data_IF_002916803836
#
_entry.id   IF_002916803836
#
_cell.length_a   1.000
_cell.length_b   1.000
_cell.length_c   1.000
_cell.angle_alpha   90.00
_cell.angle_beta   90.00
_cell.angle_gamma   90.00
#
_symmetry.space_group_name_H-M   'P 1'
#
loop_
_entity.id
_entity.type
_entity.pdbx_description
1 polymer ?
#
# COMPACT_ATOMS: atom_id res chain seq x y z
N UNK A 1 -57.74 -5.59 32.79
CA UNK A 1 -57.24 -4.77 31.70
C UNK A 1 -55.50 -4.58 31.91
N UNK A 2 -55.26 -5.10 32.67
CA UNK A 2 -53.55 -5.59 33.26
C UNK A 2 -52.96 -6.99 32.92
N UNK A 3 -53.39 -7.91 32.38
CA UNK A 3 -52.87 -9.19 32.28
C UNK A 3 -52.44 -9.66 30.84
N UNK A 4 -52.53 -8.73 30.04
CA UNK A 4 -52.06 -8.64 28.61
C UNK A 4 -50.61 -8.59 28.94
N UNK A 5 -49.89 -7.51 29.59
CA UNK A 5 -48.56 -6.94 29.76
C UNK A 5 -47.85 -8.07 30.69
N UNK A 6 -48.57 -8.61 31.37
CA UNK A 6 -47.61 -10.31 32.05
C UNK A 6 -47.49 -11.46 31.12
N UNK A 7 -48.11 -11.58 29.81
CA UNK A 7 -47.75 -12.23 29.07
C UNK A 7 -46.73 -12.78 28.16
N UNK A 8 -45.56 -13.73 28.26
CA UNK A 8 -44.38 -13.65 27.88
C UNK A 8 -44.44 -13.65 26.55
N UNK A 9 -45.69 -14.06 25.43
CA UNK A 9 -45.37 -13.66 24.51
C UNK A 9 -45.82 -12.04 23.78
N UNK A 10 -46.40 -11.64 24.75
CA UNK A 10 -46.75 -10.29 24.66
C UNK A 10 -45.42 -9.63 24.98
N UNK A 11 -44.08 -9.26 25.80
CA UNK A 11 -42.91 -9.30 26.07
C UNK A 11 -41.86 -9.76 24.86
N UNK A 12 -42.45 -11.34 24.76
CA UNK A 12 -41.20 -11.47 23.27
C UNK A 12 -41.73 -10.42 22.16
N UNK A 13 -42.90 -10.24 21.71
CA UNK A 13 -43.46 -9.46 20.47
C UNK A 13 -42.89 -7.88 20.45
N UNK A 14 -42.94 -7.02 21.98
CA UNK A 14 -42.34 -6.00 22.01
C UNK A 14 -41.06 -6.37 21.62
N UNK A 15 -39.78 -6.87 22.41
CA UNK A 15 -38.51 -6.94 22.23
C UNK A 15 -38.10 -7.47 20.81
N UNK A 16 -38.96 -7.58 19.99
CA UNK A 16 -39.45 -8.21 18.26
C UNK A 16 -39.49 -7.24 17.48
N UNK A 17 -40.40 -6.42 17.89
CA UNK A 17 -40.94 -4.96 17.29
C UNK A 17 -39.70 -3.86 17.76
N UNK A 18 -39.33 -3.84 18.92
CA UNK A 18 -38.04 -2.64 19.35
C UNK A 18 -36.81 -3.22 18.74
N UNK A 19 -36.45 -4.41 18.21
CA UNK A 19 -35.56 -4.98 17.47
C UNK A 19 -35.46 -4.79 16.04
N UNK A 20 -36.42 -5.02 15.46
CA UNK A 20 -37.20 -4.61 14.04
C UNK A 20 -37.21 -2.97 13.96
N UNK A 21 -37.59 -1.88 14.77
CA UNK A 21 -36.96 -0.56 14.98
C UNK A 21 -35.80 -0.19 14.81
N UNK A 22 -35.12 -1.01 15.76
CA UNK A 22 -33.93 -0.31 16.12
C UNK A 22 -32.98 -0.50 14.62
N UNK A 23 -33.53 -2.13 13.97
CA UNK A 23 -32.91 -2.46 12.86
C UNK A 23 -32.92 -1.06 11.64
N UNK A 24 -34.33 -1.16 11.83
CA UNK A 24 -34.88 0.10 10.84
C UNK A 24 -34.48 1.31 10.94
N UNK A 25 -33.89 1.89 12.23
CA UNK A 25 -33.12 3.38 12.42
C UNK A 25 -32.22 3.11 11.88
N UNK A 26 -31.29 1.84 12.06
CA UNK A 26 -29.83 1.76 11.60
C UNK A 26 -29.64 1.87 9.90
N UNK A 27 -30.80 1.15 9.49
CA UNK A 27 -30.76 1.15 7.88
C UNK A 27 -30.90 2.60 7.27
N UNK A 28 -32.02 3.67 8.38
CA UNK A 28 -32.45 4.63 7.46
C UNK A 28 -31.50 5.62 8.06
N UNK A 29 -30.07 5.72 9.07
CA UNK A 29 -29.02 5.91 9.13
C UNK A 29 -27.81 6.09 8.71
N UNK A 30 -28.06 4.38 7.65
CA UNK A 30 -26.99 3.93 6.81
C UNK A 30 -26.33 5.33 6.06
N UNK A 31 -27.20 5.68 5.22
CA UNK A 31 -26.01 6.95 4.12
C UNK A 31 -25.95 7.48 4.66
N UNK A 32 -26.42 8.28 6.10
CA UNK A 32 -25.57 9.69 6.92
C UNK A 32 -24.17 8.84 7.70
N UNK A 33 -24.06 7.22 8.22
CA UNK A 33 -23.14 6.77 8.80
C UNK A 33 -21.90 6.30 7.87
N UNK A 34 -22.54 6.35 6.06
CA UNK A 34 -21.69 5.95 5.27
C UNK A 34 -20.64 7.34 4.14
N UNK A 35 -21.79 8.28 5.07
CA UNK A 35 -21.26 9.55 4.21
C UNK A 35 -20.27 10.30 5.39
N UNK A 36 -20.43 9.72 6.28
CA UNK A 36 -19.59 10.38 7.30
C UNK A 36 -18.39 9.37 7.56
N UNK A 37 -18.43 8.41 7.73
CA UNK A 37 -17.40 7.38 7.26
C UNK A 37 -16.28 7.69 6.10
N UNK A 38 -17.15 8.01 5.04
CA UNK A 38 -16.11 8.08 3.67
C UNK A 38 -15.56 9.77 3.71
N UNK A 39 -15.46 10.54 4.53
CA UNK A 39 -15.52 11.96 4.78
C UNK A 39 -14.57 11.67 5.96
N UNK A 40 -14.57 10.72 6.81
CA UNK A 40 -13.30 10.88 8.14
C UNK A 40 -12.24 9.90 7.22
N UNK A 41 -12.46 8.82 6.44
CA UNK A 41 -12.10 7.94 5.33
C UNK A 41 -10.55 8.52 4.74
N UNK A 42 -11.37 8.93 4.13
CA UNK A 42 -10.64 10.52 3.40
C UNK A 42 -9.43 11.00 4.31
N UNK A 43 -10.29 12.01 5.01
CA UNK A 43 -9.53 13.06 5.76
C UNK A 43 -8.33 12.24 6.74
N UNK A 44 -8.89 11.21 7.04
CA UNK A 44 -7.78 10.59 8.10
C UNK A 44 -6.65 9.94 7.24
N UNK A 45 -6.53 9.40 6.46
CA UNK A 45 -5.50 8.76 5.20
C UNK A 45 -4.56 9.41 5.21
N UNK A 46 -4.30 10.69 4.84
CA UNK A 46 -3.12 11.63 4.44
C UNK A 46 -2.41 11.68 6.23
N UNK A 47 -2.97 11.36 7.12
CA UNK A 47 -2.67 11.71 8.42
C UNK A 47 -1.77 10.37 9.25
N UNK A 48 -2.60 9.02 8.50
CA UNK A 48 -1.67 7.88 9.16
C UNK A 48 -0.28 7.61 8.00
N UNK A 49 -0.73 7.80 7.02
CA UNK A 49 0.80 7.72 5.76
C UNK A 49 1.62 8.75 5.89
N UNK A 50 1.40 9.60 6.63
CA UNK A 50 2.44 10.83 7.87
C UNK A 50 2.53 10.38 8.80
N UNK A 51 2.03 9.54 9.43
CA UNK A 51 2.11 9.17 10.44
C UNK A 51 3.54 8.23 10.75
N UNK A 52 3.24 7.27 9.54
CA UNK A 52 4.02 6.15 9.37
C UNK A 52 5.47 6.92 8.43
N UNK A 53 5.44 7.86 7.82
CA UNK A 53 6.57 8.55 7.47
C UNK A 53 7.43 8.90 8.70
N UNK A 54 6.55 9.97 9.28
CA UNK A 54 7.42 10.36 10.85
C UNK A 54 8.01 9.47 11.35
N UNK A 55 7.66 8.40 11.33
CA UNK A 55 8.13 6.95 12.37
C UNK A 55 9.10 6.29 11.61
N UNK A 56 8.97 6.41 10.48
CA UNK A 56 10.25 5.97 10.21
C UNK A 56 11.85 7.06 10.04
N UNK A 57 11.14 8.17 9.81
CA UNK A 57 12.53 9.28 9.61
C UNK A 57 12.56 9.68 11.05
N UNK A 58 11.77 9.45 11.98
CA UNK A 58 12.55 9.86 13.22
C UNK A 58 13.85 9.13 14.04
N UNK A 59 14.43 8.00 13.87
CA UNK A 59 15.66 7.27 13.93
C UNK A 59 17.28 8.12 13.37
N UNK A 60 16.17 8.56 11.71
CA UNK A 60 17.19 9.35 11.05
C UNK A 60 17.65 10.79 11.64
N UNK A 61 16.35 11.42 12.51
CA UNK A 61 16.53 12.75 12.86
C UNK A 61 16.69 12.71 14.17
N UNK A 62 16.60 11.55 14.97
CA UNK A 62 17.31 11.48 15.98
C UNK A 62 19.06 11.19 16.29
N UNK A 63 19.67 10.42 15.08
CA UNK A 63 20.77 10.13 15.16
C UNK A 63 21.67 11.55 14.36
N UNK A 64 20.89 12.75 13.59
CA UNK A 64 21.58 13.75 13.17
C UNK A 64 21.51 14.74 14.73
N UNK A 65 20.37 14.67 15.08
CA UNK A 65 20.49 15.19 16.85
C UNK A 65 21.00 15.09 17.83
N UNK A 66 21.58 13.58 17.69
CA UNK A 66 22.80 13.21 18.39
C UNK A 66 23.91 14.01 18.65
N UNK A 67 24.05 14.70 17.31
CA UNK A 67 24.85 15.22 16.44
C UNK A 67 25.56 16.47 16.65
N UNK A 68 24.37 17.21 17.83
CA UNK A 68 23.89 18.77 17.79
C UNK A 68 23.18 19.20 16.41
N UNK A 69 23.12 18.77 15.72
CA UNK A 69 21.48 19.42 15.16
C UNK A 69 20.47 19.87 15.77
N UNK A 70 20.09 20.80 16.08
CA UNK A 70 18.81 20.99 16.78
C UNK A 70 17.44 20.70 15.43
N UNK A 71 16.57 19.78 16.32
CA UNK A 71 15.47 18.75 15.69
C UNK A 71 14.95 19.53 14.82
N UNK A 72 14.75 20.74 14.37
CA UNK A 72 14.01 21.20 13.52
C UNK A 72 14.84 21.66 12.20
N UNK A 73 16.37 21.66 12.54
CA UNK A 73 17.46 21.85 10.63
C UNK A 73 17.32 20.56 10.13
N UNK A 74 17.74 18.98 11.76
CA UNK A 74 17.29 17.95 11.04
C UNK A 74 15.79 17.10 10.26
N UNK A 75 14.96 17.63 10.59
CA UNK A 75 13.84 17.78 9.67
C UNK A 75 13.64 18.24 7.98
N UNK A 76 14.00 19.74 8.66
CA UNK A 76 14.15 20.63 7.09
C UNK A 76 15.25 19.39 6.55
N UNK A 77 16.54 19.31 6.75
CA UNK A 77 17.54 18.66 5.80
C UNK A 77 17.01 17.36 5.47
N UNK A 78 15.97 16.27 5.77
CA UNK A 78 15.49 15.18 5.21
C UNK A 78 14.57 15.47 4.34
N UNK A 79 13.33 16.82 4.36
CA UNK A 79 12.63 17.06 3.62
C UNK A 79 13.14 17.46 2.12
N UNK A 80 14.06 18.21 2.71
CA UNK A 80 15.23 19.18 1.20
C UNK A 80 15.74 18.03 0.20
N UNK A 81 16.21 16.73 1.03
CA UNK A 81 16.55 15.39 0.25
C UNK A 81 15.16 15.10 0.33
N UNK A 82 14.23 14.81 0.43
CA UNK A 82 13.00 14.35 0.17
C UNK A 82 12.43 15.11 -1.46
N UNK A 83 11.75 16.27 -1.10
CA UNK A 83 11.61 17.21 -2.31
C UNK A 83 13.02 17.05 -3.01
N UNK A 84 13.94 16.97 -3.00
CA UNK A 84 15.00 17.41 -4.05
C UNK A 84 15.19 16.02 -5.30
N UNK A 85 14.93 14.91 -3.98
CA UNK A 85 14.65 13.17 -4.87
C UNK A 85 13.51 13.52 -5.61
N UNK A 86 12.49 13.67 -4.94
CA UNK A 86 11.17 13.45 -6.10
C UNK A 86 11.08 14.84 -7.05
N UNK A 87 11.54 15.92 -7.16
CA UNK A 87 12.16 16.68 -8.10
C UNK A 87 12.97 15.93 -9.34
N UNK A 88 13.78 15.52 -9.07
CA UNK A 88 14.54 14.45 -9.89
C UNK A 88 14.13 13.53 -10.81
N UNK A 89 13.44 12.81 -9.50
CA UNK A 89 12.40 11.75 -10.26
C UNK A 89 10.80 11.96 -10.90
N UNK A 90 10.61 12.59 -10.76
CA UNK A 90 9.28 13.60 -12.10
C UNK A 90 9.83 14.37 -12.57
N UNK A 91 11.24 14.99 -13.01
CA UNK A 91 11.86 15.25 -13.98
C UNK A 91 12.06 14.42 -15.29
N UNK A 92 12.70 13.43 -14.77
CA UNK A 92 13.22 12.40 -15.47
C UNK A 92 12.17 11.39 -16.14
N UNK A 93 11.10 10.73 -14.60
CA UNK A 93 10.09 10.01 -15.19
C UNK A 93 9.13 10.42 -15.75
N UNK A 94 8.67 11.70 -15.63
CA UNK A 94 7.53 12.25 -16.82
C UNK A 94 7.94 12.21 -18.13
N UNK A 95 8.83 12.95 -18.54
CA UNK A 95 9.27 12.70 -20.00
C UNK A 95 9.69 11.21 -20.65
N UNK A 96 10.18 10.41 -19.69
CA UNK A 96 10.23 9.08 -19.79
C UNK A 96 8.71 8.01 -20.13
N UNK A 97 7.72 8.57 -19.16
CA UNK A 97 6.73 7.80 -19.47
C UNK A 97 5.75 8.43 -20.61
N UNK A 98 5.91 9.60 -21.03
CA UNK A 98 5.53 10.39 -21.90
C UNK A 98 5.73 9.88 -23.29
N UNK A 99 7.06 9.75 -23.63
CA UNK A 99 7.58 9.38 -24.63
C UNK A 99 7.49 8.17 -25.07
N UNK A 100 7.29 7.33 -23.85
CA UNK A 100 7.05 5.82 -24.12
C UNK A 100 5.75 5.58 -24.37
N UNK A 101 4.35 6.15 -23.80
CA UNK A 101 2.91 6.29 -23.99
C UNK A 101 2.71 6.58 -25.30
N UNK A 102 3.70 7.95 -25.52
CA UNK A 102 3.58 7.94 -27.32
C UNK A 102 4.29 6.94 -28.68
N UNK A 103 5.34 6.61 -27.79
CA UNK A 103 5.96 5.14 -29.05
C UNK A 103 5.31 4.20 -28.81
N UNK A 104 4.83 3.87 -27.72
CA UNK A 104 3.49 2.34 -27.50
C UNK A 104 2.37 2.87 -28.51
N UNK A 105 1.79 4.19 -28.40
CA UNK A 105 1.08 4.52 -29.59
C UNK A 105 1.09 4.31 -31.07
N UNK A 106 2.01 4.70 -31.24
CA UNK A 106 2.80 4.54 -32.40
C UNK A 106 3.27 3.39 -32.72
N UNK A 107 4.19 2.44 -31.92
CA UNK A 107 4.14 0.70 -32.36
C UNK A 107 3.23 -0.25 -32.30
N UNK A 108 2.34 0.52 -31.49
CA UNK A 108 0.60 -0.91 -31.24
C UNK A 108 1.02 -0.91 -32.47
N UNK A 109 -0.06 -0.06 -33.67
CA UNK A 109 -0.31 -0.68 -34.84
C UNK A 109 0.78 -1.53 -35.37
N UNK A 110 2.03 -1.02 -35.64
CA UNK A 110 2.82 -2.11 -36.04
C UNK A 110 3.23 -3.71 -35.21
N UNK A 111 2.75 -3.14 -33.62
CA UNK A 111 3.03 -4.70 -33.12
C UNK A 111 1.81 -6.04 -33.56
N UNK A 112 0.59 -4.74 -33.87
CA UNK A 112 -0.90 -5.65 -34.48
C UNK A 112 -0.57 -6.07 -35.97
N UNK A 113 0.03 -5.50 -36.74
CA UNK A 113 0.43 -5.74 -38.35
C UNK A 113 1.52 -7.14 -37.85
N UNK A 114 2.69 -7.06 -37.22
CA UNK A 114 3.53 -8.15 -36.84
C UNK A 114 3.17 -9.27 -36.61
N UNK A 115 1.82 -9.14 -35.60
CA UNK A 115 0.99 -10.20 -34.69
C UNK A 115 0.43 -10.77 -35.80
N UNK A 116 -0.30 -9.78 -37.17
CA UNK A 116 -1.30 -10.46 -38.17
C UNK A 116 -0.51 -11.19 -38.99
N UNK A 117 0.82 -10.29 -39.62
CA UNK A 117 2.17 -10.89 -40.13
C UNK A 117 2.11 -12.68 -39.62
N UNK A 118 2.59 -12.22 -38.59
CA UNK A 118 3.11 -13.86 -38.16
C UNK A 118 1.53 -14.90 -38.26
N UNK A 119 0.54 -14.73 -37.91
CA UNK A 119 -0.58 -15.49 -37.65
C UNK A 119 -0.86 -15.78 -39.67
N UNK A 120 -0.74 -14.81 -40.44
CA UNK A 120 -0.62 -15.17 -41.76
C UNK A 120 0.49 -15.66 -42.32
N UNK A 121 1.90 -16.03 -41.38
CA UNK A 121 2.84 -16.93 -41.94
C UNK A 121 2.53 -18.25 -41.61
N UNK A 122 2.03 -18.70 -40.44
CA UNK A 122 1.23 -19.78 -39.83
C UNK A 122 0.24 -20.52 -40.62
N UNK A 123 -0.35 -18.93 -41.05
CA UNK A 123 -1.82 -19.14 -42.31
C UNK A 123 -1.39 -20.61 -43.76
N UNK A 124 0.17 -20.12 -44.21
CA UNK A 124 0.56 -20.89 -45.27
C UNK A 124 0.28 -22.34 -44.92
N UNK A 125 0.26 -22.84 -43.66
CA UNK A 125 0.06 -25.04 -43.85
C UNK A 125 -1.37 -24.80 -43.74
N UNK A 126 -2.31 -24.11 -43.66
CA UNK A 126 -4.08 -24.76 -43.94
C UNK A 126 -4.21 -25.42 -42.65
N UNK A 127 -3.38 -25.28 -41.77
CA UNK A 127 -3.71 -25.86 -40.17
C UNK A 127 -4.99 -24.96 -39.40
N UNK A 128 -5.21 -24.08 -39.30
CA UNK A 128 -5.94 -23.05 -38.43
C UNK A 128 -7.21 -22.88 -39.07
N UNK A 129 -8.41 -23.26 -38.49
CA UNK A 129 -9.93 -23.58 -38.53
C UNK A 129 -10.21 -21.88 -39.03
N UNK A 130 -10.84 -21.35 -39.70
CA UNK A 130 -11.67 -20.34 -39.91
C UNK A 130 -12.19 -19.33 -38.95
N UNK A 131 -12.61 -20.42 -37.49
CA UNK A 131 -13.15 -19.82 -36.61
C UNK A 131 -11.90 -19.44 -35.83
N UNK A 132 -10.98 -19.95 -36.06
CA UNK A 132 -9.69 -19.68 -34.73
C UNK A 132 -9.09 -18.28 -35.32
N UNK A 133 -9.70 -18.52 -36.63
CA UNK A 133 -8.42 -17.22 -37.82
C UNK A 133 -9.49 -15.90 -37.58
N UNK A 134 -10.73 -16.04 -37.60
CA UNK A 134 -11.50 -14.75 -36.99
C UNK A 134 -11.73 -14.67 -35.32
N UNK A 135 -11.32 -15.71 -34.75
CA UNK A 135 -11.27 -14.87 -33.10
C UNK A 135 -10.34 -14.82 -32.88
N UNK A 136 -8.66 -14.54 -33.41
CA UNK A 136 -7.78 -14.27 -33.12
C UNK A 136 -7.59 -12.61 -34.23
N UNK A 137 -8.03 -12.39 -34.91
CA UNK A 137 -8.00 -10.95 -35.59
C UNK A 137 -9.47 -10.38 -34.53
N UNK A 138 -10.41 -10.64 -34.02
CA UNK A 138 -11.31 -9.94 -33.14
C UNK A 138 -10.56 -9.68 -32.10
N UNK A 139 -9.91 -10.54 -31.24
CA UNK A 139 -9.06 -10.49 -30.37
C UNK A 139 -8.01 -9.41 -30.04
N UNK A 140 -7.43 -9.49 -31.61
CA UNK A 140 -5.87 -8.46 -31.85
C UNK A 140 -6.73 -7.33 -31.81
N UNK A 141 -8.08 -7.35 -32.98
CA UNK A 141 -8.55 -5.61 -32.59
C UNK A 141 -9.10 -5.44 -31.23
N UNK A 142 -9.85 -6.05 -30.59
CA UNK A 142 -10.59 -5.90 -29.22
C UNK A 142 -9.42 -5.26 -28.35
N UNK A 143 -8.08 -5.78 -27.88
CA UNK A 143 -6.72 -5.19 -27.34
C UNK A 143 -6.33 -3.99 -27.86
N UNK A 144 -6.21 -4.12 -28.98
CA UNK A 144 -6.20 -2.67 -29.81
C UNK A 144 -6.79 -1.50 -29.29
N UNK A 145 -8.17 -1.75 -29.39
CA UNK A 145 -8.94 -1.12 -29.01
C UNK A 145 -9.02 -0.41 -27.43
N UNK A 146 -8.73 -1.71 -26.80
CA UNK A 146 -9.06 -1.22 -25.07
C UNK A 146 -7.75 -0.64 -24.89
N UNK A 147 -6.56 -1.16 -25.35
CA UNK A 147 -5.47 -0.10 -25.53
C UNK A 147 -5.50 1.11 -25.56
N UNK A 148 -5.90 1.25 -26.59
CA UNK A 148 -6.24 2.94 -26.68
C UNK A 148 -7.23 3.47 -26.26
N UNK A 149 -8.50 3.16 -25.82
CA UNK A 149 -9.25 3.75 -24.73
C UNK A 149 -8.28 3.58 -23.72
N UNK A 150 -7.91 3.07 -22.51
CA UNK A 150 -7.50 3.00 -21.27
C UNK A 150 -6.19 4.03 -21.62
N UNK A 151 -5.51 3.87 -22.52
CA UNK A 151 -4.40 5.57 -22.76
C UNK A 151 -5.21 6.96 -23.20
N UNK A 152 -6.15 6.56 -23.98
CA UNK A 152 -7.04 8.02 -24.03
C UNK A 152 -7.72 8.50 -22.52
N UNK A 153 -8.28 7.51 -21.73
CA UNK A 153 -8.79 7.67 -20.49
C UNK A 153 -7.72 8.01 -19.39
N UNK A 154 -6.51 7.26 -19.59
CA UNK A 154 -5.46 7.89 -18.79
C UNK A 154 -5.11 9.89 -18.75
N UNK A 155 -5.09 9.74 -20.32
CA UNK A 155 -4.91 11.19 -20.57
C UNK A 155 -5.96 12.29 -20.13
N UNK A 156 -7.16 11.64 -20.26
CA UNK A 156 -8.62 12.91 -20.19
C UNK A 156 -7.99 12.43 -18.03
N UNK A 157 -8.01 11.49 -18.00
CA UNK A 157 -7.62 11.74 -16.21
C UNK A 157 -6.83 12.52 -15.39
N UNK A 158 -5.60 13.16 -16.46
CA UNK A 158 -4.82 14.14 -15.83
C UNK A 158 -5.52 15.38 -14.55
N UNK A 159 -6.52 15.31 -14.43
CA UNK A 159 -7.17 15.84 -13.44
C UNK A 159 -6.95 14.84 -12.36
N UNK A 160 -7.13 13.82 -11.90
CA UNK A 160 -6.89 12.82 -11.04
C UNK A 160 -5.71 13.00 -10.33
N UNK A 161 -4.89 13.06 -11.86
CA UNK A 161 -3.64 12.72 -10.86
C UNK A 161 -2.94 14.10 -10.52
N UNK A 162 -3.70 15.41 -10.76
CA UNK A 162 -2.88 16.59 -10.00
C UNK A 162 -3.59 16.62 -8.72
N UNK A 163 -4.62 15.67 -8.59
CA UNK A 163 -5.61 15.89 -7.13
C UNK A 163 -5.04 15.25 -6.46
N UNK A 164 -4.37 13.94 -6.79
CA UNK A 164 -3.78 12.76 -6.21
C UNK A 164 -2.21 13.49 -5.62
N UNK A 165 -1.54 14.61 -6.96
CA UNK A 165 -1.00 15.08 -6.17
C UNK A 165 -0.45 16.57 -4.89
N UNK A 166 -1.95 17.09 -5.24
CA UNK A 166 -2.05 18.11 -4.00
C UNK A 166 -2.44 17.05 -2.44
N UNK A 167 -3.08 15.68 -2.61
CA UNK A 167 -3.39 15.37 -1.23
C UNK A 167 -1.65 14.60 -1.27
N UNK A 168 -1.00 14.05 -2.15
CA UNK A 168 0.51 13.64 -1.75
C UNK A 168 1.17 14.95 -0.92
N UNK A 169 1.06 16.27 -1.38
CA UNK A 169 1.84 17.41 -0.72
C UNK A 169 1.19 17.66 0.67
N UNK A 170 -0.15 17.20 0.53
CA UNK A 170 -0.56 17.41 2.10
C UNK A 170 0.43 16.59 3.30
N UNK A 171 0.39 15.00 2.45
CA UNK A 171 1.50 14.41 3.74
C UNK A 171 2.90 14.67 4.33
N UNK A 172 3.60 14.92 3.69
CA UNK A 172 4.79 15.49 3.87
C UNK A 172 4.62 16.94 5.06
N UNK A 173 4.04 17.97 4.35
CA UNK A 173 3.37 18.59 5.40
C UNK A 173 2.88 18.40 6.79
N UNK A 174 2.02 17.02 7.08
CA UNK A 174 1.68 16.47 7.98
C UNK A 174 2.72 15.75 8.57
N UNK A 175 3.77 15.36 7.96
CA UNK A 175 4.63 13.98 8.52
C UNK A 175 5.90 15.18 9.35
N UNK A 176 6.00 16.40 8.63
CA UNK A 176 6.91 17.35 9.43
C UNK A 176 6.22 17.99 10.66
N UNK A 177 5.10 18.15 10.66
CA UNK A 177 5.02 18.84 12.05
C UNK A 177 4.58 17.52 13.41
N UNK A 178 4.38 16.53 12.98
CA UNK A 178 4.53 14.84 13.50
C UNK A 178 5.86 14.55 13.82
N UNK A 179 7.03 14.84 12.96
CA UNK A 179 8.06 14.76 13.52
C UNK A 179 8.40 15.58 14.76
N UNK A 180 8.29 16.52 13.99
CA UNK A 180 8.61 18.18 14.78
C UNK A 180 7.96 17.57 16.47
N UNK A 181 7.03 17.51 16.43
CA UNK A 181 6.10 17.88 17.64
C UNK A 181 5.86 16.64 18.17
N UNK A 182 5.91 15.39 18.12
CA UNK A 182 6.14 14.23 19.13
C UNK A 182 6.23 14.32 19.89
N UNK A 183 7.29 15.12 20.95
CA UNK A 183 6.79 15.45 22.18
C UNK A 183 5.91 15.98 23.09
N UNK A 184 5.21 17.02 22.19
CA UNK A 184 3.66 17.61 22.67
C UNK A 184 3.08 16.58 21.99
N UNK A 185 2.63 16.07 21.70
CA UNK A 185 1.54 14.51 21.44
C UNK A 185 1.93 14.01 22.70
N UNK A 186 2.89 13.10 22.69
CA UNK A 186 3.13 12.45 23.95
C UNK A 186 2.58 13.04 25.32
N UNK A 187 2.78 14.46 26.03
CA UNK A 187 2.69 15.00 26.60
C UNK A 187 1.04 15.23 26.51
N UNK A 188 0.60 15.82 25.89
CA UNK A 188 -1.08 16.03 25.31
C UNK A 188 -1.65 14.44 25.99
N UNK A 189 -1.10 13.25 25.61
CA UNK A 189 -1.78 12.04 25.72
C UNK A 189 -1.75 11.48 26.98
N UNK A 190 -0.52 11.89 28.00
CA UNK A 190 -0.14 11.94 29.56
C UNK A 190 -1.31 12.96 30.14
N UNK A 191 -2.11 14.06 30.04
CA UNK A 191 -2.61 14.60 30.61
C UNK A 191 -3.87 14.17 30.73
N UNK A 192 -4.40 13.00 30.07
CA UNK A 192 -5.76 12.73 30.13
C UNK A 192 -5.44 11.62 30.94
N UNK A 193 -4.19 11.05 31.07
CA UNK A 193 -4.79 9.68 31.74
C UNK A 193 -4.68 9.41 33.18
N UNK A 194 -4.84 8.97 33.77
CA UNK A 194 -5.60 9.02 35.38
C UNK A 194 -4.05 8.56 35.80
N UNK A 195 -3.41 9.67 36.77
CA UNK A 195 -2.08 8.65 37.50
C UNK A 195 -1.83 7.97 38.21
N UNK A 196 -2.87 6.85 38.39
CA UNK A 196 -2.81 5.57 39.12
C UNK A 196 -2.86 4.18 37.65
N UNK A 197 -3.51 4.99 36.37
CA UNK A 197 -2.93 4.22 35.30
C UNK A 197 -1.61 4.37 33.97
N UNK A 198 -0.96 5.90 35.30
CA UNK A 198 -0.16 6.38 34.01
C UNK A 198 1.48 5.26 33.98
N UNK A 199 1.63 4.56 34.98
CA UNK A 199 2.61 3.14 34.20
C UNK A 199 2.07 2.09 33.36
N UNK A 200 0.76 1.52 33.25
CA UNK A 200 0.20 0.95 32.21
C UNK A 200 0.37 1.67 31.06
N UNK A 201 -0.57 2.63 30.85
CA UNK A 201 -0.28 3.30 29.80
C UNK A 201 1.50 3.56 28.70
N UNK A 202 2.11 4.19 29.37
CA UNK A 202 3.52 4.71 28.98
C UNK A 202 4.10 2.76 29.10
N UNK A 203 4.36 1.46 29.72
CA UNK A 203 4.42 0.54 28.91
C UNK A 203 3.96 -0.37 27.75
N UNK A 204 2.36 -0.18 27.73
CA UNK A 204 1.35 -0.19 26.53
C UNK A 204 2.39 0.74 25.13
N UNK A 205 2.08 1.93 25.59
CA UNK A 205 3.15 2.67 24.30
C UNK A 205 4.50 2.23 24.01
N UNK A 206 5.51 1.97 24.71
CA UNK A 206 6.25 1.27 25.39
C UNK A 206 6.56 0.07 23.97
N UNK A 207 5.49 -0.74 24.13
CA UNK A 207 5.33 -1.83 23.55
C UNK A 207 4.81 -2.09 22.31
N UNK A 208 4.04 -0.24 21.99
CA UNK A 208 3.31 -0.80 20.76
C UNK A 208 4.46 -0.16 19.51
N UNK A 209 5.06 1.11 20.53
CA UNK A 209 6.42 1.32 19.67
C UNK A 209 7.53 0.74 19.28
N UNK A 210 7.64 -0.32 20.05
CA UNK A 210 9.07 -1.09 19.79
C UNK A 210 8.43 -2.65 18.89
N UNK A 211 7.18 -2.76 19.05
CA UNK A 211 6.28 -3.58 18.02
C UNK A 211 6.39 -3.01 16.54
N UNK A 212 6.19 -1.98 16.27
CA UNK A 212 5.64 -1.11 15.18
C UNK A 212 7.15 -0.70 14.52
N UNK A 213 8.19 -0.28 15.58
CA UNK A 213 9.16 0.25 14.79
C UNK A 213 10.25 -0.86 14.60
N UNK A 214 10.40 -1.95 15.23
CA UNK A 214 10.60 -3.67 14.57
C UNK A 214 10.21 -4.06 13.11
N UNK A 215 8.98 -4.10 13.02
CA UNK A 215 8.45 -4.12 12.40
C UNK A 215 9.08 -2.99 10.71
N UNK A 216 8.76 -1.78 10.72
CA UNK A 216 8.96 -0.71 10.20
C UNK A 216 10.00 -0.70 8.95
N UNK A 217 10.92 -0.76 10.43
CA UNK A 217 12.72 -1.15 9.96
C UNK A 217 13.15 -1.63 9.49
N UNK A 218 12.31 -3.20 10.02
CA UNK A 218 12.68 -4.40 9.36
C UNK A 218 12.27 -4.27 7.93
N UNK A 219 10.89 -4.02 7.84
CA UNK A 219 10.26 -3.97 6.30
C UNK A 219 11.28 -3.00 5.07
N UNK A 220 11.61 -1.64 5.79
CA UNK A 220 12.22 -0.11 4.79
C UNK A 220 13.44 -1.12 4.58
N UNK A 221 14.41 -2.36 5.29
CA UNK A 221 15.75 -2.73 5.01
C UNK A 221 15.19 -3.99 4.18
N UNK A 222 14.35 -4.43 4.07
CA UNK A 222 13.56 -5.79 3.03
C UNK A 222 13.68 -4.82 1.86
N UNK A 223 12.83 -3.94 1.70
CA UNK A 223 12.61 -2.91 0.31
C UNK A 223 13.89 -2.15 0.24
N UNK A 224 14.86 -1.93 0.51
CA UNK A 224 16.24 -1.79 0.00
C UNK A 224 16.74 -2.82 -0.33
N UNK A 225 17.06 -3.60 0.29
CA UNK A 225 17.42 -4.98 0.05
C UNK A 225 17.00 -5.63 -1.69
N UNK A 226 15.95 -5.84 -1.55
CA UNK A 226 15.22 -6.34 -2.74
C UNK A 226 15.23 -4.69 -3.76
N UNK A 227 15.38 -3.83 -3.84
CA UNK A 227 15.66 -2.79 -4.69
C UNK A 227 17.21 -2.90 -5.23
N UNK A 228 17.79 -3.13 -4.34
CA UNK A 228 19.26 -3.37 -5.01
C UNK A 228 19.45 -4.07 -6.05
N UNK A 229 18.62 -5.39 -5.25
CA UNK A 229 19.19 -7.13 -5.96
C UNK A 229 18.26 -6.55 -6.96
N UNK A 230 16.91 -5.96 -7.42
CA UNK A 230 16.32 -5.93 -8.64
C UNK A 230 17.14 -5.20 -9.38
N UNK A 231 17.92 -3.65 -8.81
CA UNK A 231 18.67 -2.96 -9.80
C UNK A 231 19.94 -3.59 -10.71
N UNK A 232 20.59 -4.57 -9.67
CA UNK A 232 21.59 -5.27 -10.41
C UNK A 232 21.00 -6.37 -11.08
N UNK A 233 20.01 -6.98 -10.97
CA UNK A 233 19.42 -7.86 -12.12
C UNK A 233 18.79 -7.02 -13.33
N UNK A 234 18.86 -5.62 -13.02
CA UNK A 234 18.28 -5.08 -14.31
C UNK A 234 19.37 -4.31 -15.44
N UNK A 235 20.26 -4.49 -14.24
CA UNK A 235 21.47 -4.07 -14.87
C UNK A 235 22.40 -4.89 -16.03
N UNK A 236 22.20 -6.33 -15.12
CA UNK A 236 22.70 -7.50 -15.90
C UNK A 236 21.92 -7.99 -17.76
N UNK A 237 20.76 -7.57 -17.50
CA UNK A 237 19.69 -7.82 -18.44
C UNK A 237 19.97 -6.95 -19.51
N UNK A 238 20.23 -5.62 -19.07
CA UNK A 238 20.63 -4.29 -20.02
C UNK A 238 18.94 -3.76 -20.65
N UNK A 239 18.42 -3.78 -19.30
CA UNK A 239 17.23 -3.30 -19.12
C UNK A 239 17.27 -1.81 -18.97
N UNK A 240 16.56 -0.81 -20.07
CA UNK A 240 16.43 0.92 -19.81
C UNK A 240 16.02 1.13 -18.84
N UNK A 241 16.06 2.52 -18.28
CA UNK A 241 16.12 2.89 -17.12
C UNK A 241 16.04 1.79 -15.19
N UNK A 242 17.38 0.96 -15.10
CA UNK A 242 17.22 -0.27 -14.21
C UNK A 242 17.31 0.83 -12.87
N UNK A 243 17.66 1.60 -12.68
CA UNK A 243 17.95 2.27 -11.16
C UNK A 243 16.35 2.85 -10.82
N UNK A 244 15.54 3.19 -11.83
CA UNK A 244 14.09 3.66 -11.89
C UNK A 244 12.65 2.86 -11.42
N UNK A 245 13.48 1.81 -12.53
CA UNK A 245 12.21 0.52 -12.12
C UNK A 245 12.74 -0.42 -10.91
N UNK A 246 13.72 -0.35 -10.66
CA UNK A 246 14.47 -0.99 -9.22
C UNK A 246 13.92 -0.27 -8.22
N UNK A 247 13.77 1.16 -8.10
CA UNK A 247 12.91 1.99 -6.85
C UNK A 247 11.74 1.93 -6.71
N UNK A 248 10.89 1.48 -8.37
CA UNK A 248 9.29 0.88 -8.05
C UNK A 248 9.43 -0.24 -7.33
N UNK A 249 10.27 -1.26 -7.85
CA UNK A 249 10.26 -2.41 -6.92
C UNK A 249 10.35 -2.36 -5.17
N UNK A 250 11.32 -1.34 -4.98
CA UNK A 250 11.66 -1.35 -3.78
C UNK A 250 10.69 -0.20 -3.10
N UNK A 251 9.81 0.70 -3.53
CA UNK A 251 8.68 1.89 -3.55
C UNK A 251 7.33 0.67 -2.71
N UNK A 252 7.06 -0.19 -3.88
CA UNK A 252 5.71 -0.76 -3.96
C UNK A 252 6.06 -2.27 -2.94
N UNK A 253 7.55 -2.89 -2.30
CA UNK A 253 8.12 -3.80 -1.64
C UNK A 253 7.59 -3.22 -0.19
N UNK A 254 7.04 -2.22 0.29
CA UNK A 254 6.84 -1.65 1.11
C UNK A 254 5.45 -2.66 1.77
N UNK A 255 4.59 -2.79 0.55
CA UNK A 255 3.13 -3.70 1.02
C UNK A 255 3.60 -5.58 1.28
N UNK A 256 3.80 -6.01 1.98
CA UNK A 256 3.88 -7.76 1.70
C UNK A 256 3.19 -8.38 1.05
N UNK A 257 4.06 -9.15 0.03
CA UNK A 257 3.47 -10.32 -0.71
C UNK A 257 3.20 -9.21 -1.73
N UNK A 258 2.19 -8.27 -1.43
CA UNK A 258 1.88 -7.58 -3.04
C UNK A 258 2.77 -7.05 -3.68
N UNK A 259 3.77 -6.14 -2.85
CA UNK A 259 4.70 -5.51 -3.43
C UNK A 259 5.93 -5.53 -4.22
N UNK A 260 6.11 -6.67 -4.68
CA UNK A 260 7.01 -7.39 -5.50
C UNK A 260 6.02 -7.19 -6.83
N UNK A 261 4.89 -7.87 -6.80
CA UNK A 261 4.23 -8.10 -7.91
C UNK A 261 3.84 -6.76 -8.45
N UNK A 262 3.06 -5.55 -7.79
CA UNK A 262 3.07 -3.93 -8.08
C UNK A 262 4.31 -3.35 -8.47
N UNK A 263 5.48 -3.89 -7.67
CA UNK A 263 6.90 -3.09 -8.06
C UNK A 263 7.08 -3.74 -9.89
N UNK A 264 6.90 -4.22 -9.82
CA UNK A 264 7.71 -5.46 -11.26
C UNK A 264 6.58 -5.05 -12.34
N UNK A 265 5.26 -4.42 -11.94
CA UNK A 265 4.79 -3.94 -13.28
C UNK A 265 5.22 -2.98 -14.57
N UNK A 266 5.46 -1.96 -13.62
CA UNK A 266 6.22 -0.74 -14.47
C UNK A 266 6.91 -1.22 -15.55
N UNK A 267 8.38 -2.26 -14.70
CA UNK A 267 9.03 -3.04 -15.15
C UNK A 267 8.61 -3.71 -16.26
N UNK A 268 8.11 -4.75 -16.12
CA UNK A 268 7.21 -5.39 -16.84
C UNK A 268 6.69 -4.73 -18.58
N UNK A 269 5.79 -3.63 -17.86
CA UNK A 269 5.53 -2.82 -19.36
C UNK A 269 6.33 -2.41 -20.33
N UNK A 270 7.51 -1.66 -19.47
CA UNK A 270 8.85 -1.25 -20.23
C UNK A 270 9.63 -2.45 -20.82
N UNK A 271 9.57 -4.03 -20.34
CA UNK A 271 10.24 -4.93 -21.38
C UNK A 271 9.15 -5.23 -22.08
N UNK A 272 8.21 -5.41 -22.24
CA UNK A 272 7.38 -5.98 -23.09
C UNK A 272 7.28 -4.74 -24.86
N UNK A 273 7.42 -3.58 -24.37
CA UNK A 273 7.17 -1.96 -25.19
C UNK A 273 8.84 -2.61 -25.83
N UNK A 274 10.18 -3.31 -25.64
CA UNK A 274 11.37 -3.41 -26.04
C UNK A 274 11.23 -4.86 -26.75
N UNK A 275 10.68 -6.03 -26.52
CA UNK A 275 10.84 -7.17 -26.71
C UNK A 275 9.97 -8.24 -26.04
N UNK A 276 10.01 -9.37 -26.04
CA UNK A 276 9.45 -10.69 -25.42
C UNK A 276 10.12 -11.65 -24.89
N UNK A 277 11.66 -11.15 -24.93
CA UNK A 277 12.97 -11.80 -24.76
C UNK A 277 13.11 -10.67 -23.18
N UNK A 278 13.49 -9.55 -23.28
CA UNK A 278 13.09 -8.74 -22.33
C UNK A 278 12.19 -9.02 -21.27
N UNK A 279 10.98 -8.73 -21.57
CA UNK A 279 9.66 -9.47 -20.75
C UNK A 279 10.04 -10.80 -19.97
N UNK A 280 10.75 -11.96 -21.04
CA UNK A 280 10.97 -13.11 -19.79
C UNK A 280 12.04 -12.87 -19.18
N UNK A 281 13.35 -12.06 -19.46
CA UNK A 281 14.24 -11.58 -18.48
C UNK A 281 13.80 -11.09 -17.08
N UNK A 282 12.88 -9.87 -17.21
CA UNK A 282 12.44 -9.13 -16.21
C UNK A 282 11.95 -9.92 -15.38
N UNK A 283 10.72 -11.21 -15.83
CA UNK A 283 10.03 -11.74 -15.19
C UNK A 283 10.97 -12.76 -14.28
N UNK A 284 12.06 -13.18 -15.06
CA UNK A 284 13.24 -14.45 -14.27
C UNK A 284 13.89 -13.36 -13.19
N UNK A 285 14.34 -11.97 -13.20
CA UNK A 285 14.82 -11.24 -12.24
C UNK A 285 13.92 -11.28 -11.06
N UNK A 286 13.06 -10.60 -11.39
CA UNK A 286 11.91 -10.20 -9.97
C UNK A 286 11.47 -11.40 -9.32
N UNK A 287 11.11 -12.71 -10.28
CA UNK A 287 11.05 -14.07 -9.50
C UNK A 287 12.19 -14.34 -8.88
N UNK A 288 13.47 -14.07 -9.05
CA UNK A 288 14.88 -14.64 -8.20
C UNK A 288 14.64 -13.33 -6.96
N UNK A 289 14.21 -11.92 -7.38
CA UNK A 289 14.16 -11.31 -6.11
C UNK A 289 13.31 -11.68 -5.50
N UNK A 290 12.09 -12.07 -5.59
CA UNK A 290 10.70 -12.74 -4.33
C UNK A 290 11.78 -13.85 -3.90
N UNK A 291 12.19 -14.93 -4.69
CA UNK A 291 12.61 -15.77 -3.98
C UNK A 291 14.03 -15.31 -2.77
N UNK A 292 14.72 -14.56 -3.38
CA UNK A 292 15.55 -13.84 -2.25
C UNK A 292 14.99 -13.02 -1.09
N UNK A 293 13.79 -12.37 -1.64
CA UNK A 293 13.45 -11.86 -0.23
C UNK A 293 12.75 -12.67 0.40
N UNK A 294 11.81 -13.63 0.15
CA UNK A 294 11.04 -14.85 0.59
C UNK A 294 11.63 -15.84 1.76
N UNK A 295 13.36 -16.20 0.79
CA UNK A 295 13.71 -17.27 1.87
C UNK A 295 14.77 -16.58 2.47
N UNK A 296 15.41 -15.38 2.13
CA UNK A 296 16.46 -15.49 2.86
C UNK A 296 16.82 -13.59 3.98
N UNK A 297 16.18 -12.80 2.89
CA UNK A 297 15.99 -11.95 3.33
C UNK A 297 14.69 -11.71 4.53
N UNK A 298 14.05 -11.62 4.17
CA UNK A 298 12.30 -11.25 4.86
C UNK A 298 13.00 -12.14 6.76
N UNK A 299 13.22 -13.65 6.60
CA UNK A 299 13.36 -14.52 8.08
C UNK A 299 14.34 -13.54 8.75
N UNK A 300 15.86 -13.28 7.72
CA UNK A 300 16.36 -12.68 8.42
C UNK A 300 16.54 -11.39 9.43
N UNK A 301 15.37 -10.80 8.39
CA UNK A 301 15.21 -9.59 8.82
C UNK A 301 14.15 -8.73 9.53
N UNK A 302 12.84 -9.52 9.53
CA UNK A 302 11.17 -9.75 10.06
C UNK A 302 11.24 -10.41 10.84
N UNK A 303 11.77 -11.92 10.31
CA UNK A 303 11.02 -13.23 11.13
C UNK A 303 11.84 -12.86 12.45
N UNK A 304 12.56 -12.00 13.35
CA UNK A 304 12.64 -11.87 14.87
C UNK A 304 11.55 -10.85 15.63
N UNK A 305 10.33 -10.09 14.75
CA UNK A 305 10.01 -9.40 15.66
C UNK A 305 8.79 -8.98 15.81
N UNK A 306 7.94 -10.26 14.68
CA UNK A 306 6.79 -10.15 15.39
C UNK A 306 5.49 -11.27 14.69
N UNK A 307 6.16 -12.40 14.70
CA UNK A 307 5.75 -13.45 14.89
C UNK A 307 4.38 -13.78 14.11
N UNK A 308 4.08 -13.34 12.70
CA UNK A 308 2.76 -13.22 12.39
C UNK A 308 2.63 -14.65 11.40
N UNK A 309 1.82 -15.37 11.60
CA UNK A 309 1.53 -15.98 10.40
C UNK A 309 1.27 -15.45 8.79
N UNK A 310 1.77 -16.29 7.89
CA UNK A 310 1.72 -15.51 6.47
C UNK A 310 0.18 -15.37 6.24
N UNK A 311 -0.83 -16.47 6.57
CA UNK A 311 -2.29 -15.79 6.64
C UNK A 311 -2.99 -14.95 7.39
N UNK A 312 -2.23 -14.82 8.51
CA UNK A 312 -2.74 -13.22 8.89
C UNK A 312 -2.22 -12.17 8.27
N UNK A 313 -1.36 -11.90 7.87
CA UNK A 313 -0.97 -10.78 6.91
C UNK A 313 -2.06 -10.74 5.60
N UNK A 314 -2.45 -11.89 4.98
CA UNK A 314 -2.76 -11.98 3.68
C UNK A 314 -4.18 -11.43 4.66
N UNK A 315 -4.73 -12.04 5.26
CA UNK A 315 -6.65 -11.82 6.04
C UNK A 315 -6.31 -10.08 6.30
N UNK A 316 -5.27 -9.57 7.44
CA UNK A 316 -5.68 -8.46 7.29
C UNK A 316 -4.61 -6.93 6.20
N UNK A 317 -4.38 -7.63 5.00
CA UNK A 317 -4.14 -6.92 3.99
C UNK A 317 -5.34 -6.95 3.09
N UNK A 318 -6.11 -8.23 2.79
CA UNK A 318 -7.41 -7.88 2.44
C UNK A 318 -8.29 -6.79 3.22
N UNK A 319 -8.21 -7.21 4.18
CA UNK A 319 -9.53 -6.18 5.25
C UNK A 319 -9.24 -4.59 4.95
N UNK A 320 -7.91 -4.47 5.47
CA UNK A 320 -7.02 -3.07 4.99
C UNK A 320 -7.22 -2.18 3.50
N UNK A 321 -7.29 -3.61 2.63
CA UNK A 321 -7.45 -2.67 1.45
C UNK A 321 -8.84 -2.92 0.90
N UNK A 322 -9.65 -3.50 1.25
CA UNK A 322 -11.02 -3.12 1.38
C UNK A 322 -11.65 -2.02 2.06
N UNK A 323 -11.02 -1.48 3.56
CA UNK A 323 -11.46 -0.33 4.11
C UNK A 323 -10.25 0.75 3.68
N UNK A 324 -9.47 0.82 3.11
CA UNK A 324 -8.94 1.76 3.30
C UNK A 324 -7.93 2.08 1.84
N UNK A 325 -8.72 1.32 0.63
CA UNK A 325 -7.36 0.66 -0.45
C UNK A 325 -6.16 0.69 -0.24
N UNK A 326 -5.15 1.31 -0.95
CA UNK A 326 -3.71 1.14 -0.92
C UNK A 326 -3.38 1.82 0.39
N UNK A 327 -3.32 2.81 0.71
CA UNK A 327 -3.84 3.26 2.03
C UNK A 327 -3.59 2.48 3.40
N UNK A 328 -4.96 1.73 3.32
CA UNK A 328 -5.08 0.94 4.03
C UNK A 328 -4.32 -0.81 4.22
N UNK A 329 -3.94 -1.17 2.38
CA UNK A 329 -2.65 -1.92 2.17
C UNK A 329 -1.27 -1.62 3.35
N UNK A 330 -1.14 -0.46 3.08
CA UNK A 330 0.49 0.01 3.85
C UNK A 330 0.11 0.14 5.22
N UNK A 331 -1.19 0.65 5.99
CA UNK A 331 -1.71 0.38 7.51
C UNK A 331 -1.74 -0.93 7.81
N UNK A 332 -2.45 -1.55 7.31
CA UNK A 332 -2.32 -3.12 7.43
C UNK A 332 -1.97 -3.59 8.40
N UNK A 333 -0.30 -4.27 8.36
CA UNK A 333 0.37 -4.98 9.27
C UNK A 333 0.56 -3.70 10.35
N UNK A 334 1.26 -2.71 10.33
CA UNK A 334 1.26 -1.69 11.62
C UNK A 334 0.16 -1.31 12.06
N UNK A 335 -1.49 -1.44 11.93
CA UNK A 335 -2.50 -1.41 12.71
C UNK A 335 -2.19 -2.58 13.37
N UNK A 336 -2.56 -4.13 12.53
CA UNK A 336 -2.43 -5.46 13.55
C UNK A 336 -1.61 -5.39 14.22
N UNK A 337 -0.43 -4.81 14.17
CA UNK A 337 1.04 -4.66 14.97
C UNK A 337 0.29 -4.00 16.66
N UNK A 338 -0.36 -3.17 16.20
CA UNK A 338 -0.37 -1.81 17.75
C UNK A 338 -1.52 -2.95 17.88
N UNK A 339 -2.51 -2.99 17.47
CA UNK A 339 -3.99 -4.05 17.86
C UNK A 339 -3.53 -5.46 18.68
N UNK A 340 -2.60 -6.34 18.27
CA UNK A 340 -1.80 -7.58 18.66
C UNK A 340 -1.57 -6.88 20.44
N UNK A 341 -0.62 -6.27 20.36
CA UNK A 341 0.26 -5.28 21.62
C UNK A 341 -1.13 -4.91 22.60
N UNK A 342 -2.22 -4.43 22.13
CA UNK A 342 -3.13 -3.79 22.79
C UNK A 342 -4.18 -4.79 23.40
N UNK A 343 -4.60 -5.96 22.74
CA UNK A 343 -5.12 -7.18 23.11
C UNK A 343 -4.35 -7.99 24.34
N UNK A 344 -2.98 -7.76 23.73
CA UNK A 344 -2.06 -8.93 24.93
C UNK A 344 -2.28 -8.41 26.23
N UNK A 345 -2.33 -6.54 26.50
CA UNK A 345 -2.27 -5.92 27.69
C UNK A 345 -3.82 -6.17 28.21
N UNK A 346 -4.64 -5.95 27.34
CA UNK A 346 -5.97 -5.67 27.88
C UNK A 346 -6.21 -7.79 28.22
N UNK A 347 -6.06 -8.61 27.55
CA UNK A 347 -6.03 -9.66 28.02
C UNK A 347 -5.13 -9.89 29.30
N UNK A 348 -3.73 -9.63 29.69
CA UNK A 348 -3.28 -9.80 30.81
C UNK A 348 -3.70 -9.28 31.90
N UNK A 349 -4.89 -7.91 31.83
CA UNK A 349 -5.11 -7.33 32.64
C UNK A 349 -6.41 -8.08 33.18
N UNK A 350 -7.53 -8.49 32.31
CA UNK A 350 -8.21 -8.93 32.78
C UNK A 350 -7.80 -10.60 33.39
N UNK A 351 -6.88 -11.54 32.73
CA UNK A 351 -6.43 -12.91 33.65
C UNK A 351 -5.45 -12.45 34.99
N UNK A 352 -4.92 -11.53 34.99
CA UNK A 352 -4.45 -11.34 36.70
C UNK A 352 -5.53 -11.23 37.27
N UNK A 353 -6.52 -10.67 37.01
CA UNK A 353 -7.68 -10.00 37.82
C UNK A 353 -8.38 -11.66 37.88
N UNK A 354 -8.22 -12.93 37.76
CA UNK A 354 -9.12 -13.64 37.99
C UNK A 354 -8.42 -14.99 38.62
N UNK A 355 -7.89 -15.10 40.30
CA UNK A 355 -8.33 -16.02 40.48
C UNK A 355 -8.75 -15.83 41.80
N UNK A 356 -10.33 -15.39 41.81
CA UNK A 356 -11.06 -15.76 43.54
C UNK A 356 -10.67 -17.18 44.15
#
# INVERSE_FOLDING_TARGET
MFRFAQSRLFTILVYVILGLLALYLLILVRPLLASVFRFLKSVSAPFFVAMIIAYVLNPVVGLLHGRKVPRTAAVLLIYAVFICSCVVIFVNVTPMVVGQVQELNEHVPEMTMKAQSLVHHFNHNEMLPESVRSGINRSVAGIEKQISERVAAFMHNIGAVVNVFFLAMIVPFLAFYMLKDMDVFERAIFKYVPRARRQGVVRLLKDIDEALGSYIRGQLLVSVCVGVSAYIGYLLIGMPYPLLMALFVALFDIIPYLGPFLGALPAMVMALTISWKMALLVAVVNTLCQFLESNIISPQVVGRSMHLHPMTIIFVLLVGGELAGIVGLLLAVPVYAALKVIAQHVSAYYIRRKTV
#
